data_IF_928752117463
#
_entry.id   IF_928752117463
#
_cell.length_a   1.000
_cell.length_b   1.000
_cell.length_c   1.000
_cell.angle_alpha   90.00
_cell.angle_beta   90.00
_cell.angle_gamma   90.00
#
_symmetry.space_group_name_H-M   'P 1'
#
loop_
_entity.id
_entity.type
_entity.pdbx_description
1 polymer ?
#
# COMPACT_ATOMS: atom_id res chain seq x y z
N UNK A 1 23.33 -43.23 -7.61
CA UNK A 1 21.85 -42.90 -8.66
C UNK A 1 22.38 -41.86 -9.54
N UNK A 2 22.99 -42.43 -10.65
CA UNK A 2 23.66 -41.67 -11.75
C UNK A 2 22.28 -41.21 -12.86
N UNK A 3 20.66 -41.12 -12.23
CA UNK A 3 20.16 -40.89 -13.20
C UNK A 3 19.17 -39.56 -13.10
N UNK A 4 20.12 -38.25 -13.87
CA UNK A 4 20.11 -37.14 -14.10
C UNK A 4 18.27 -36.67 -13.90
N UNK A 5 17.47 -37.90 -14.55
CA UNK A 5 15.67 -37.10 -14.21
C UNK A 5 15.79 -37.67 -12.92
N UNK A 6 15.90 -38.28 -11.79
CA UNK A 6 15.53 -38.41 -10.97
C UNK A 6 15.10 -37.18 -10.07
N UNK A 7 16.43 -36.33 -10.49
CA UNK A 7 15.84 -34.80 -9.48
C UNK A 7 15.19 -33.89 -10.61
N UNK A 8 14.71 -34.18 -11.56
CA UNK A 8 13.86 -33.00 -11.87
C UNK A 8 12.44 -33.73 -11.99
N UNK A 9 12.20 -34.60 -12.16
CA UNK A 9 10.93 -35.82 -11.28
C UNK A 9 10.44 -35.40 -9.73
N UNK A 10 11.74 -34.86 -8.49
CA UNK A 10 11.08 -34.37 -7.60
C UNK A 10 11.02 -32.95 -7.42
N UNK A 11 11.19 -31.97 -8.74
CA UNK A 11 11.16 -30.66 -8.67
C UNK A 11 9.58 -30.34 -8.49
N UNK A 12 8.98 -29.74 -7.42
CA UNK A 12 7.53 -28.96 -7.60
C UNK A 12 7.55 -28.02 -8.73
N UNK A 13 6.71 -28.32 -9.60
CA UNK A 13 6.77 -27.14 -10.57
C UNK A 13 6.58 -25.56 -10.08
N UNK A 14 7.16 -24.88 -10.58
CA UNK A 14 6.85 -23.74 -9.90
C UNK A 14 6.21 -23.22 -11.32
N UNK A 15 4.71 -22.21 -10.25
CA UNK A 15 4.09 -21.89 -11.60
C UNK A 15 5.03 -19.85 -12.06
N UNK A 16 4.97 -19.82 -13.16
CA UNK A 16 5.32 -18.18 -13.09
C UNK A 16 4.50 -17.50 -13.44
N UNK A 17 4.58 -16.36 -12.44
CA UNK A 17 3.94 -15.03 -12.04
C UNK A 17 4.56 -14.22 -12.81
N UNK A 18 5.50 -13.63 -12.99
CA UNK A 18 6.70 -12.77 -13.15
C UNK A 18 7.80 -13.06 -13.57
N UNK A 19 8.73 -12.26 -14.19
CA UNK A 19 10.13 -12.96 -14.47
C UNK A 19 10.84 -12.20 -13.52
N UNK A 20 10.29 -11.33 -12.72
CA UNK A 20 11.08 -10.41 -11.67
C UNK A 20 10.63 -11.20 -10.22
N UNK A 21 9.81 -12.17 -10.31
CA UNK A 21 9.83 -13.16 -8.88
C UNK A 21 9.59 -14.50 -8.91
N UNK A 22 9.56 -14.75 -10.44
CA UNK A 22 9.68 -16.29 -10.26
C UNK A 22 11.01 -17.11 -9.99
N UNK A 23 11.95 -16.49 -9.69
CA UNK A 23 13.41 -17.03 -9.07
C UNK A 23 13.10 -16.88 -8.01
N UNK A 24 12.38 -16.25 -6.70
CA UNK A 24 12.21 -16.59 -5.27
C UNK A 24 12.43 -17.64 -5.33
N UNK A 25 13.17 -18.05 -4.08
CA UNK A 25 13.58 -19.31 -3.67
C UNK A 25 13.39 -19.86 -2.20
N UNK A 26 11.81 -18.75 -1.85
CA UNK A 26 11.01 -18.45 -0.67
C UNK A 26 11.93 -18.74 0.64
N UNK A 27 13.50 -18.55 0.91
CA UNK A 27 13.98 -18.55 1.83
C UNK A 27 13.57 -17.47 2.96
N UNK A 28 12.96 -16.58 2.80
CA UNK A 28 12.14 -15.58 4.48
C UNK A 28 12.75 -15.06 4.72
N UNK A 29 14.00 -14.55 4.47
CA UNK A 29 15.44 -13.40 4.37
C UNK A 29 14.73 -12.17 4.72
N UNK A 30 13.49 -12.25 3.60
CA UNK A 30 12.56 -10.95 3.67
C UNK A 30 11.69 -10.36 4.60
N UNK A 31 11.49 -11.51 5.69
CA UNK A 31 10.41 -11.03 6.42
C UNK A 31 10.93 -10.82 7.51
N UNK A 32 11.93 -10.79 8.05
CA UNK A 32 12.36 -9.91 9.09
C UNK A 32 12.41 -8.78 9.49
N UNK A 33 12.15 -7.71 8.41
CA UNK A 33 12.22 -6.72 8.60
C UNK A 33 10.92 -5.62 7.28
N UNK A 34 9.75 -6.69 7.35
CA UNK A 34 8.81 -6.62 6.72
C UNK A 34 7.60 -5.73 7.78
N UNK A 35 7.52 -4.70 7.77
CA UNK A 35 6.90 -4.01 8.58
C UNK A 35 4.81 -4.78 8.86
N UNK A 36 4.56 -5.47 8.06
CA UNK A 36 3.37 -6.64 7.85
C UNK A 36 3.28 -7.75 8.69
N UNK A 37 4.97 -8.18 9.05
CA UNK A 37 4.52 -9.99 9.04
C UNK A 37 3.74 -10.09 10.31
N UNK A 38 3.64 -9.07 10.93
CA UNK A 38 2.79 -9.44 12.37
C UNK A 38 1.33 -9.10 12.19
N UNK A 39 1.20 -8.68 10.99
CA UNK A 39 -0.88 -7.90 11.19
C UNK A 39 -1.24 -8.80 9.50
N UNK A 40 -0.84 -9.07 8.81
CA UNK A 40 -0.66 -9.88 7.29
C UNK A 40 -0.18 -10.53 6.95
N UNK A 41 0.33 -10.24 5.35
CA UNK A 41 1.16 -10.93 4.66
C UNK A 41 3.03 -10.31 4.80
N UNK A 42 3.70 -11.46 4.32
CA UNK A 42 4.69 -11.22 4.55
C UNK A 42 5.40 -11.08 2.86
N UNK A 43 6.88 -10.57 2.84
CA UNK A 43 7.21 -10.44 0.88
C UNK A 43 6.53 -11.89 0.53
N UNK A 44 7.35 -12.84 1.08
CA UNK A 44 7.51 -14.06 0.55
C UNK A 44 6.00 -14.71 0.36
N UNK A 45 5.44 -14.34 1.65
CA UNK A 45 4.02 -15.18 1.58
C UNK A 45 3.16 -14.31 0.26
N UNK A 46 3.43 -13.23 -0.20
CA UNK A 46 2.71 -12.78 -1.33
C UNK A 46 3.25 -13.15 -2.69
N UNK A 47 4.11 -13.65 -2.36
CA UNK A 47 4.69 -14.20 -3.95
C UNK A 47 4.04 -16.07 -3.36
N UNK A 48 4.24 -16.70 -2.55
CA UNK A 48 3.79 -17.91 -2.66
C UNK A 48 2.21 -17.94 -2.79
N UNK A 49 1.07 -16.85 -2.06
CA UNK A 49 0.07 -17.00 -2.50
C UNK A 49 -0.39 -16.51 -4.27
N UNK A 50 0.53 -15.60 -4.65
CA UNK A 50 0.65 -15.64 -6.35
C UNK A 50 0.77 -16.63 -6.94
N UNK A 51 1.64 -17.68 -6.69
CA UNK A 51 2.01 -18.57 -7.47
C UNK A 51 0.77 -19.68 -7.29
N UNK A 52 0.63 -19.78 -5.51
CA UNK A 52 -0.93 -20.77 -5.58
C UNK A 52 -2.21 -20.62 -6.08
N UNK A 53 -2.28 -19.19 -6.45
CA UNK A 53 -3.40 -18.45 -7.45
C UNK A 53 -3.14 -19.27 -8.87
N UNK A 54 -2.19 -19.11 -9.30
CA UNK A 54 -1.87 -19.26 -11.12
C UNK A 54 -1.62 -20.75 -11.23
N UNK A 55 -1.40 -21.38 -9.94
CA UNK A 55 -1.20 -22.90 -9.90
C UNK A 55 -3.08 -23.08 -9.93
N UNK A 56 -3.75 -22.69 -9.58
CA UNK A 56 -5.44 -23.45 -9.18
C UNK A 56 -5.72 -22.52 -10.58
N UNK A 57 -5.80 -21.59 -11.40
CA UNK A 57 -6.05 -21.38 -12.48
C UNK A 57 -5.66 -22.22 -13.50
N UNK A 58 -4.60 -22.72 -13.36
CA UNK A 58 -3.90 -23.50 -14.56
C UNK A 58 -4.78 -24.82 -14.51
N UNK A 59 -4.77 -25.51 -12.73
CA UNK A 59 -5.66 -27.11 -12.91
C UNK A 59 -7.35 -26.16 -12.97
N UNK A 60 -7.47 -25.47 -13.49
CA UNK A 60 -9.32 -24.52 -13.81
C UNK A 60 -9.91 -24.62 -12.87
N UNK A 61 -9.63 -24.30 -11.23
CA UNK A 61 -10.31 -24.27 -10.09
C UNK A 61 -10.13 -22.41 -9.87
N UNK A 62 -10.99 -22.01 -10.79
CA UNK A 62 -11.22 -20.74 -10.41
C UNK A 62 -12.08 -20.19 -9.67
N UNK A 63 -12.84 -20.85 -9.04
CA UNK A 63 -14.01 -20.41 -7.80
C UNK A 63 -12.68 -20.39 -6.85
N UNK A 64 -11.63 -21.23 -6.48
CA UNK A 64 -10.86 -21.15 -5.13
C UNK A 64 -9.74 -20.41 -5.45
N UNK A 65 -9.32 -19.83 -6.75
CA UNK A 65 -8.63 -18.84 -7.58
C UNK A 65 -9.29 -17.39 -7.00
N UNK A 66 -10.19 -17.00 -7.43
CA UNK A 66 -11.22 -15.70 -7.47
C UNK A 66 -11.09 -15.40 -6.13
N UNK A 67 -11.58 -16.20 -4.60
CA UNK A 67 -11.35 -16.05 -3.37
C UNK A 67 -9.75 -15.63 -2.79
N UNK A 68 -8.94 -16.44 -3.16
CA UNK A 68 -7.62 -15.80 -3.21
C UNK A 68 -7.13 -14.39 -3.51
N UNK A 69 -7.86 -14.22 -5.04
CA UNK A 69 -7.29 -13.25 -5.37
C UNK A 69 -8.17 -12.02 -4.91
N UNK A 70 -9.44 -12.02 -3.88
CA UNK A 70 -10.20 -10.96 -3.50
C UNK A 70 -9.25 -10.78 -1.74
N UNK A 71 -8.76 -11.65 -1.35
CA UNK A 71 -8.20 -11.65 0.01
C UNK A 71 -6.90 -11.22 -0.18
N UNK A 72 -5.97 -11.36 -1.36
CA UNK A 72 -4.74 -10.78 -1.86
C UNK A 72 -4.79 -9.23 -1.84
N UNK A 73 -6.07 -8.75 -2.44
CA UNK A 73 -6.62 -7.56 -2.74
C UNK A 73 -5.78 -6.81 -1.20
N UNK A 74 -6.75 -6.76 -0.25
CA UNK A 74 -6.24 -6.13 1.39
C UNK A 74 -5.06 -6.82 1.82
N UNK A 75 -4.94 -8.52 1.76
CA UNK A 75 -3.75 -8.86 2.72
C UNK A 75 -2.33 -8.71 1.77
N UNK A 76 -2.59 -8.65 0.40
CA UNK A 76 -1.30 -8.89 -0.04
C UNK A 76 -0.83 -7.12 -0.82
N UNK A 77 -1.50 -6.55 -1.19
CA UNK A 77 -1.46 -5.32 -1.80
C UNK A 77 -1.78 -4.26 -0.99
N UNK A 78 -2.94 -3.85 -0.15
CA UNK A 78 -3.47 -2.50 0.72
C UNK A 78 -2.55 -2.24 2.09
N UNK A 79 -2.15 -3.53 2.48
CA UNK A 79 -0.85 -3.96 3.41
C UNK A 79 0.71 -4.03 3.13
N UNK A 80 0.63 -4.01 2.24
CA UNK A 80 2.42 -3.40 1.83
C UNK A 80 2.62 -1.91 1.78
N UNK A 81 3.33 -1.68 3.05
CA UNK A 81 3.88 0.10 2.95
C UNK A 81 4.79 0.23 1.94
N UNK A 82 5.10 -0.87 0.90
CA UNK A 82 5.93 -0.63 -0.28
C UNK A 82 7.32 0.31 -0.29
N UNK A 83 8.15 -0.19 0.58
CA UNK A 83 8.90 0.49 1.79
C UNK A 83 10.39 -0.21 0.98
N UNK A 84 10.10 -1.34 0.08
CA UNK A 84 11.54 -1.88 -0.60
C UNK A 84 12.51 -2.32 0.34
N UNK A 85 12.13 -2.71 1.82
CA UNK A 85 13.07 -3.17 2.90
C UNK A 85 13.03 -4.70 2.28
N UNK A 86 12.15 -5.77 2.44
CA UNK A 86 12.46 -7.04 1.53
C UNK A 86 13.33 -6.75 0.48
N UNK A 87 13.47 -5.96 -0.32
CA UNK A 87 15.08 -6.30 -1.35
C UNK A 87 16.01 -6.38 -0.89
N UNK A 88 16.47 -5.17 0.23
CA UNK A 88 17.84 -5.28 0.76
C UNK A 88 18.36 -6.61 1.63
N UNK A 89 17.42 -7.74 2.18
CA UNK A 89 17.42 -8.42 3.03
C UNK A 89 17.57 -9.98 1.89
N UNK A 90 17.00 -9.08 0.56
CA UNK A 90 16.94 -10.83 -0.33
C UNK A 90 18.29 -11.01 -1.13
N UNK A 91 18.98 -11.92 -1.04
CA UNK A 91 19.93 -12.40 -1.70
C UNK A 91 19.80 -12.41 -3.15
N UNK A 92 18.50 -12.68 -4.00
CA UNK A 92 18.44 -12.74 -5.28
C UNK A 92 17.58 -10.85 -5.73
N UNK A 93 18.24 -9.79 -4.65
CA UNK A 93 17.79 -8.66 -4.59
C UNK A 93 15.93 -8.32 -5.22
N UNK A 94 15.09 -9.24 -4.83
CA UNK A 94 13.58 -9.03 -4.98
C UNK A 94 12.68 -8.27 -4.02
N UNK A 95 12.21 -7.32 -4.83
CA UNK A 95 11.73 -5.96 -4.17
C UNK A 95 10.26 -6.45 -4.59
N UNK A 96 9.49 -7.26 -3.28
CA UNK A 96 8.18 -7.20 -3.52
C UNK A 96 6.74 -6.16 -3.47
N UNK A 97 7.67 -5.10 -3.14
CA UNK A 97 7.21 -3.40 -3.26
C UNK A 97 6.43 -3.59 -4.40
N UNK A 98 7.44 -3.70 -5.57
CA UNK A 98 6.73 -3.87 -6.90
C UNK A 98 5.69 -4.71 -7.35
N UNK A 99 5.42 -5.54 -7.18
CA UNK A 99 3.96 -5.95 -7.02
C UNK A 99 2.85 -5.57 -6.43
N UNK A 100 2.62 -4.69 -5.09
CA UNK A 100 1.83 -4.17 -5.14
C UNK A 100 1.51 -2.83 -5.37
N UNK A 101 3.03 -2.18 -6.13
CA UNK A 101 2.94 -0.76 -6.58
C UNK A 101 2.46 -1.19 -8.40
N UNK A 102 2.50 -2.36 -8.74
CA UNK A 102 2.13 -2.51 -10.13
C UNK A 102 0.45 -2.86 -10.01
N UNK A 103 0.01 -3.59 -9.43
CA UNK A 103 -1.51 -3.97 -8.82
C UNK A 103 -2.09 -2.50 -8.78
N UNK A 104 -1.63 -1.84 -7.93
CA UNK A 104 -2.68 -0.38 -7.42
C UNK A 104 -2.41 0.45 -8.63
N UNK A 105 -1.69 0.14 -9.42
CA UNK A 105 -1.59 1.01 -11.08
C UNK A 105 -2.56 0.23 -11.65
N UNK A 106 -3.19 -0.69 -11.59
CA UNK A 106 -4.07 -1.05 -12.60
C UNK A 106 -5.21 -0.49 -12.32
N UNK A 107 -5.36 -0.20 -11.31
CA UNK A 107 -6.94 0.10 -10.90
C UNK A 107 -6.92 0.95 -9.38
N UNK A 108 -6.63 2.32 -9.90
CA UNK A 108 -6.12 3.05 -9.43
C UNK A 108 -7.56 4.03 -8.16
N UNK A 109 -8.15 3.84 -6.99
CA UNK A 109 -9.00 4.88 -6.37
C UNK A 109 -9.05 6.39 -7.47
N UNK A 110 -10.14 6.57 -8.08
CA UNK A 110 -10.36 8.18 -8.45
C UNK A 110 -8.55 8.66 -9.10
N UNK A 111 -8.64 8.10 -10.09
CA UNK A 111 -7.37 9.03 -10.58
C UNK A 111 -7.19 9.91 -10.86
N UNK A 112 -8.42 10.73 -11.69
CA UNK A 112 -8.69 12.21 -11.51
C UNK A 112 -8.82 13.48 -10.67
N UNK A 113 -9.11 12.80 -9.34
CA UNK A 113 -8.89 13.32 -8.13
C UNK A 113 -7.28 13.24 -7.41
N UNK A 114 -6.76 11.98 -7.92
CA UNK A 114 -5.32 12.16 -7.53
C UNK A 114 -4.74 12.99 -8.62
N UNK A 115 -4.88 12.89 -9.35
CA UNK A 115 -4.12 14.38 -10.60
C UNK A 115 -4.56 15.47 -10.32
N UNK A 116 -5.44 15.92 -9.69
CA UNK A 116 -5.53 17.54 -9.26
C UNK A 116 -5.12 17.48 -7.79
N UNK A 117 -5.11 16.68 -7.01
CA UNK A 117 -4.18 16.74 -5.99
C UNK A 117 -2.71 17.21 -6.10
N UNK A 118 -2.30 16.34 -6.94
CA UNK A 118 -0.76 16.37 -7.83
C UNK A 118 -0.51 17.72 -8.35
N UNK A 119 -1.41 17.90 -9.37
CA UNK A 119 -1.27 19.32 -9.97
C UNK A 119 -1.19 20.65 -9.18
N UNK A 120 -1.96 20.08 -8.10
CA UNK A 120 -2.19 21.43 -6.77
C UNK A 120 -1.67 21.31 -5.76
N UNK A 121 -0.75 20.34 -5.31
CA UNK A 121 -0.32 20.10 -4.28
C UNK A 121 -0.32 21.24 -2.96
N UNK A 122 0.26 22.02 -3.49
CA UNK A 122 0.04 23.53 -2.54
C UNK A 122 -1.27 24.17 -1.92
N UNK A 123 -1.66 24.08 -3.03
CA UNK A 123 -3.39 24.79 -2.71
C UNK A 123 -4.06 23.86 -1.89
N UNK A 124 -3.80 22.44 -2.42
CA UNK A 124 -4.71 21.42 -1.52
C UNK A 124 -4.23 21.02 -0.08
N UNK A 125 -2.72 21.40 0.21
CA UNK A 125 -2.35 21.72 1.65
C UNK A 125 -3.29 22.70 2.12
N UNK A 126 -3.09 24.11 1.82
CA UNK A 126 -3.71 25.36 2.23
C UNK A 126 -5.34 25.11 3.01
N UNK A 127 -6.06 24.34 1.74
CA UNK A 127 -7.32 23.52 1.85
C UNK A 127 -7.61 22.91 2.83
N UNK A 128 -6.85 21.68 3.24
CA UNK A 128 -6.73 20.93 4.73
C UNK A 128 -6.24 21.63 5.51
N UNK A 129 -5.33 22.61 5.42
CA UNK A 129 -5.09 23.99 7.01
C UNK A 129 -5.91 24.52 7.21
N UNK A 130 -6.82 25.02 6.34
CA UNK A 130 -7.87 26.01 6.53
C UNK A 130 -9.28 25.16 7.15
N UNK A 131 -9.21 23.86 6.48
CA UNK A 131 -10.37 22.91 7.11
C UNK A 131 -10.34 23.09 8.73
N UNK A 132 -8.76 22.27 8.66
CA UNK A 132 -8.63 21.76 10.61
C UNK A 132 -8.51 23.16 11.25
N UNK A 133 -8.72 24.16 10.97
CA UNK A 133 -8.79 25.36 11.33
C UNK A 133 -10.08 26.25 12.05
N UNK A 134 -10.70 25.53 10.48
CA UNK A 134 -12.40 25.95 10.39
C UNK A 134 -12.64 24.62 11.36
N UNK A 135 -12.82 23.65 11.94
CA UNK A 135 -12.77 22.48 12.72
C UNK A 135 -12.57 23.43 14.03
N UNK A 136 -11.09 23.50 14.13
CA UNK A 136 -11.07 24.02 15.59
C UNK A 136 -11.63 25.01 16.09
N UNK A 137 -12.35 26.00 15.54
CA UNK A 137 -12.82 26.92 15.79
C UNK A 137 -14.51 26.55 16.20
N UNK A 138 -15.33 25.67 15.26
CA UNK A 138 -16.32 25.22 15.24
C UNK A 138 -16.51 23.89 16.88
N UNK A 139 -15.51 23.55 16.83
CA UNK A 139 -15.01 22.71 18.20
C UNK A 139 -15.14 23.60 19.38
N UNK A 140 -15.05 25.00 19.22
CA UNK A 140 -14.43 25.42 20.38
C UNK A 140 -16.16 26.13 20.54
N UNK A 141 -16.95 26.11 19.75
CA UNK A 141 -18.19 26.88 19.54
C UNK A 141 -19.37 25.37 19.68
N UNK A 142 -19.51 24.45 18.71
CA UNK A 142 -20.13 23.09 18.99
C UNK A 142 -19.06 22.51 19.74
N UNK A 143 -19.70 21.18 20.61
CA UNK A 143 -18.51 20.25 21.58
C UNK A 143 -17.99 18.99 19.96
N UNK A 144 -17.00 19.13 20.04
CA UNK A 144 -15.98 17.87 19.21
C UNK A 144 -16.68 16.61 18.86
N UNK A 145 -17.41 16.06 19.98
CA UNK A 145 -18.56 14.78 20.26
C UNK A 145 -19.80 15.15 19.33
N UNK A 146 -20.50 16.67 19.05
CA UNK A 146 -21.04 16.45 18.23
C UNK A 146 -21.04 16.46 16.65
N UNK A 147 -19.68 17.10 16.05
CA UNK A 147 -19.15 17.36 14.79
C UNK A 147 -18.50 15.78 14.68
N UNK A 148 -18.56 15.09 15.68
CA UNK A 148 -17.82 13.18 14.75
C UNK A 148 -18.68 12.88 14.50
N UNK A 149 -20.31 13.05 15.43
CA UNK A 149 -21.10 12.21 14.94
C UNK A 149 -22.04 12.63 14.24
N UNK A 150 -21.79 13.72 13.59
CA UNK A 150 -21.87 14.34 12.26
C UNK A 150 -21.34 13.71 11.31
N UNK A 151 -20.35 13.80 11.23
CA UNK A 151 -19.02 13.69 9.60
C UNK A 151 -19.58 11.96 10.13
N UNK A 152 -19.56 11.26 11.34
CA UNK A 152 -19.73 9.87 11.05
C UNK A 152 -21.19 9.77 10.23
N UNK A 153 -22.24 10.06 10.86
CA UNK A 153 -23.59 9.84 9.89
C UNK A 153 -23.50 10.46 8.78
N UNK A 154 -22.46 11.57 8.16
CA UNK A 154 -22.55 11.80 6.73
C UNK A 154 -21.14 10.69 5.74
N UNK A 155 -20.20 10.29 6.28
CA UNK A 155 -19.67 9.57 6.27
C UNK A 155 -20.29 8.04 5.62
N UNK A 156 -21.11 7.51 6.43
CA UNK A 156 -22.34 6.32 6.40
C UNK A 156 -22.92 6.60 5.74
N UNK A 157 -23.54 7.74 4.98
CA UNK A 157 -23.92 7.83 3.69
C UNK A 157 -23.63 8.10 2.41
N UNK A 158 -22.47 8.78 2.36
CA UNK A 158 -21.38 8.93 1.19
C UNK A 158 -20.23 8.22 1.18
N UNK A 159 -20.23 7.62 1.76
CA UNK A 159 -18.79 6.50 2.07
C UNK A 159 -17.49 7.78 1.27
N UNK A 160 -17.73 9.08 1.44
CA UNK A 160 -16.73 10.05 0.98
C UNK A 160 -16.18 10.86 1.19
N UNK A 161 -16.89 10.82 2.45
CA UNK A 161 -16.73 12.27 3.04
C UNK A 161 -15.81 12.13 4.28
N UNK A 162 -14.96 12.67 4.71
CA UNK A 162 -13.57 12.01 5.94
C UNK A 162 -13.81 12.21 7.50
N UNK A 163 -14.13 11.25 8.19
CA UNK A 163 -14.29 10.77 9.27
C UNK A 163 -13.50 12.02 10.54
N UNK A 164 -13.96 12.80 11.40
CA UNK A 164 -13.71 14.21 12.11
C UNK A 164 -13.14 12.97 13.63
N UNK A 165 -12.25 12.71 13.67
CA UNK A 165 -12.58 11.65 15.02
C UNK A 165 -12.48 12.44 16.05
N UNK A 166 -12.70 11.87 17.19
CA UNK A 166 -13.20 12.74 18.79
C UNK A 166 -11.99 13.55 19.40
N UNK A 167 -10.66 13.66 18.79
CA UNK A 167 -9.61 13.84 19.28
C UNK A 167 -8.73 14.87 18.00
N UNK A 168 -9.13 15.71 17.31
CA UNK A 168 -8.56 16.22 16.18
C UNK A 168 -7.25 17.33 16.61
N UNK A 169 -6.08 16.94 16.09
CA UNK A 169 -5.19 17.64 16.53
C UNK A 169 -4.85 19.43 15.85
N UNK A 170 -4.80 20.75 16.59
CA UNK A 170 -5.11 21.41 16.44
C UNK A 170 -3.87 22.32 14.71
N UNK A 171 -4.23 22.91 14.24
CA UNK A 171 -3.61 23.30 13.02
C UNK A 171 -2.20 23.90 13.18
N UNK A 172 -1.19 23.15 12.71
CA UNK A 172 0.22 23.78 13.71
C UNK A 172 -0.09 25.21 12.15
N UNK A 173 0.40 26.24 13.42
CA UNK A 173 0.73 27.39 12.54
C UNK A 173 2.04 28.04 12.49
N UNK A 174 3.18 26.81 12.51
CA UNK A 174 4.38 26.49 12.42
C UNK A 174 4.94 28.09 11.12
N UNK A 175 5.04 28.41 10.98
CA UNK A 175 5.72 28.73 9.88
C UNK A 175 7.49 28.85 9.57
N UNK A 176 8.14 28.13 8.71
CA UNK A 176 8.91 28.22 8.69
C UNK A 176 9.88 29.50 8.26
N UNK A 177 10.06 29.93 8.85
CA UNK A 177 10.68 31.31 8.84
C UNK A 177 11.97 31.39 7.83
N UNK A 178 13.14 30.11 8.07
CA UNK A 178 14.40 29.95 7.62
C UNK A 178 14.44 28.94 6.56
N UNK A 179 12.67 29.29 5.20
CA UNK A 179 13.52 28.41 4.24
C UNK A 179 15.31 29.06 3.69
N UNK A 180 15.99 27.96 3.94
CA UNK A 180 17.17 28.44 3.10
C UNK A 180 16.97 28.02 1.93
N UNK A 181 16.69 29.40 1.02
CA UNK A 181 16.37 29.64 -0.52
C UNK A 181 17.52 28.11 -0.99
N UNK A 182 17.71 27.26 -1.70
CA UNK A 182 18.76 26.52 -2.51
C UNK A 182 19.08 27.30 -3.17
N UNK A 183 20.01 27.71 -3.16
CA UNK A 183 20.77 28.82 -4.03
C UNK A 183 21.38 28.20 -5.59
N UNK A 184 21.77 26.65 -5.37
CA UNK A 184 22.09 25.93 -6.50
C UNK A 184 21.04 24.31 -6.51
N UNK A 185 20.68 23.82 -6.45
CA UNK A 185 20.28 22.11 -6.53
C UNK A 185 19.24 22.44 -7.54
N UNK A 186 19.66 21.09 -8.55
CA UNK A 186 19.44 20.34 -9.42
C UNK A 186 18.16 20.02 -9.06
N UNK A 187 16.88 20.18 -9.75
CA UNK A 187 15.46 19.60 -9.39
C UNK A 187 15.33 18.49 -9.11
N UNK A 188 15.79 17.49 -7.88
CA UNK A 188 15.64 16.08 -7.81
C UNK A 188 13.87 15.58 -7.56
N UNK A 189 13.22 15.16 -8.95
CA UNK A 189 12.13 14.77 -9.49
C UNK A 189 12.26 13.23 -8.41
N UNK A 190 11.18 13.33 -7.73
CA UNK A 190 10.84 12.01 -6.45
C UNK A 190 10.17 10.95 -7.66
#
# INVERSE_FOLDING_TARGET
TDDPDVYKKNLKAQCVIDDAFTICMECGFCEKNCPSRNLTLTPRQRIALLRETKRLENEGNFAVANELKKGYEYFGVETCAACSMCKGLCPLSIDTAQIALSMRRIDPPAPGLAKKIYDNFSSTLEMCRAGVSLEGIAGAIITQKAISKITEGLHGVTGVTPYVPKTTPKANRYKLKNRIKPTNFEKVVY
#
